data_IF_640701125327
#
_entry.id   IF_640701125327
#
_cell.length_a   1.000
_cell.length_b   1.000
_cell.length_c   1.000
_cell.angle_alpha   90.00
_cell.angle_beta   90.00
_cell.angle_gamma   90.00
#
_symmetry.space_group_name_H-M   'P 1'
#
loop_
_entity.id
_entity.type
_entity.pdbx_description
1 polymer ?
#
# COMPACT_ATOMS: atom_id res chain seq x y z
N UNK A 1 -12.97 -1.28 2.21
CA UNK A 1 -11.41 -0.81 3.27
C UNK A 1 -11.56 -1.98 4.62
N UNK A 2 -10.30 -2.42 4.69
CA UNK A 2 -10.50 -3.38 5.88
C UNK A 2 -10.31 -2.60 6.95
N UNK A 3 -11.22 -3.13 7.81
CA UNK A 3 -11.44 -2.38 9.19
C UNK A 3 -9.85 -2.24 10.41
N UNK A 4 -9.22 -3.26 10.33
CA UNK A 4 -7.95 -2.77 10.61
C UNK A 4 -7.23 -1.87 9.83
N UNK A 5 -7.69 -1.17 8.67
CA UNK A 5 -6.51 -0.19 8.46
C UNK A 5 -7.18 1.26 8.41
N UNK A 6 -8.79 1.64 8.83
CA UNK A 6 -9.26 2.40 9.52
C UNK A 6 -8.83 3.20 10.65
N UNK A 7 -7.94 2.74 11.54
CA UNK A 7 -7.42 3.59 12.55
C UNK A 7 -6.46 4.30 11.93
N UNK A 8 -5.43 3.86 10.83
CA UNK A 8 -4.31 4.29 10.42
C UNK A 8 -5.14 5.32 8.86
N UNK A 9 -6.40 5.27 8.84
CA UNK A 9 -6.74 6.50 8.04
C UNK A 9 -7.22 7.20 8.72
N UNK A 10 -8.03 7.45 9.80
CA UNK A 10 -8.14 8.17 11.36
C UNK A 10 -6.97 9.01 11.20
N UNK A 11 -6.00 8.14 11.44
CA UNK A 11 -4.75 9.04 12.14
C UNK A 11 -3.88 9.82 11.12
N UNK A 12 -4.33 9.76 9.85
CA UNK A 12 -3.61 10.00 8.88
C UNK A 12 -4.48 11.68 8.76
N UNK A 13 -5.67 11.63 8.35
CA UNK A 13 -6.95 12.77 8.61
C UNK A 13 -6.55 13.62 9.90
N UNK A 14 -6.37 13.06 10.73
CA UNK A 14 -6.10 13.98 12.64
C UNK A 14 -4.38 14.81 12.06
N UNK A 15 -3.66 14.45 11.65
CA UNK A 15 -2.22 14.89 11.72
C UNK A 15 -2.79 16.21 10.63
N UNK A 16 -3.57 16.47 9.93
CA UNK A 16 -3.73 17.71 9.10
C UNK A 16 -5.12 18.33 8.80
N UNK A 17 -5.56 19.85 8.45
CA UNK A 17 -6.84 19.86 8.37
C UNK A 17 -6.86 20.12 6.99
N UNK A 18 -6.09 19.22 6.02
CA UNK A 18 -6.43 19.41 4.32
C UNK A 18 -7.89 18.49 3.84
N UNK A 19 -8.01 19.08 2.94
CA UNK A 19 -8.99 18.10 1.81
C UNK A 19 -8.42 17.01 1.64
N UNK A 20 -7.03 16.65 1.84
CA UNK A 20 -6.00 15.51 1.45
C UNK A 20 -6.00 14.92 2.68
N UNK A 21 -5.86 13.14 2.57
CA UNK A 21 -5.38 12.76 3.57
C UNK A 21 -3.99 12.70 4.11
N UNK A 22 -3.30 12.50 2.63
CA UNK A 22 -1.79 12.76 2.67
C UNK A 22 -1.43 13.96 2.58
N UNK A 23 -0.68 15.44 2.78
CA UNK A 23 -0.55 16.54 2.51
C UNK A 23 1.40 16.60 2.49
N UNK A 24 1.70 17.79 1.78
CA UNK A 24 3.11 17.82 2.19
C UNK A 24 3.54 18.78 3.57
N UNK A 25 4.33 17.96 4.21
CA UNK A 25 4.13 18.88 5.83
C UNK A 25 5.06 20.21 5.52
N UNK A 26 3.98 21.42 5.36
CA UNK A 26 4.83 22.41 5.58
C UNK A 26 3.86 23.22 4.40
N UNK A 27 3.20 22.82 3.11
CA UNK A 27 2.03 23.35 2.21
C UNK A 27 0.60 23.32 2.66
N UNK A 28 0.35 21.81 3.00
CA UNK A 28 -1.03 21.41 3.20
C UNK A 28 -1.60 21.00 2.06
N UNK A 29 -0.74 21.04 0.69
CA UNK A 29 -1.08 21.24 -0.54
C UNK A 29 -1.10 19.94 -0.90
N UNK A 30 -1.56 18.97 -1.74
CA UNK A 30 -1.64 17.37 -2.10
C UNK A 30 0.39 16.57 -2.53
N UNK A 31 0.55 16.00 -1.94
CA UNK A 31 1.95 15.27 -2.47
C UNK A 31 2.02 15.35 -4.07
N UNK A 32 3.29 16.63 -4.73
CA UNK A 32 3.60 16.33 -5.81
C UNK A 32 3.92 14.60 -6.28
N UNK A 33 4.04 14.52 -7.39
CA UNK A 33 4.23 13.20 -8.02
C UNK A 33 5.43 12.44 -7.50
N UNK A 34 6.95 13.49 -6.93
CA UNK A 34 7.69 12.06 -6.51
C UNK A 34 7.65 12.50 -4.89
N UNK A 35 6.35 12.59 -4.78
CA UNK A 35 6.60 13.14 -2.76
C UNK A 35 6.54 11.37 -2.30
N UNK A 36 5.43 10.23 -2.74
CA UNK A 36 5.88 8.98 -2.55
C UNK A 36 6.95 8.40 -2.58
N UNK A 37 7.99 9.00 -3.63
CA UNK A 37 9.10 8.21 -3.69
C UNK A 37 10.04 8.89 -3.23
N UNK A 38 9.59 9.46 -2.19
CA UNK A 38 10.58 10.21 -1.39
C UNK A 38 10.40 9.06 0.13
N UNK A 39 9.63 8.20 0.31
CA UNK A 39 9.07 7.44 1.23
C UNK A 39 10.18 6.45 1.77
N UNK A 40 11.18 5.63 0.54
CA UNK A 40 12.09 4.95 0.83
C UNK A 40 12.92 5.41 1.94
N UNK A 41 13.45 6.54 1.09
CA UNK A 41 15.05 7.17 1.53
C UNK A 41 14.62 7.68 2.87
N UNK A 42 13.50 8.36 3.02
CA UNK A 42 13.30 8.94 3.99
C UNK A 42 12.91 7.79 5.40
N UNK A 43 12.41 6.71 5.12
CA UNK A 43 12.49 5.29 6.35
C UNK A 43 14.08 4.92 6.68
N UNK A 44 15.03 4.96 5.53
CA UNK A 44 16.03 4.60 5.22
C UNK A 44 16.57 4.92 6.04
N UNK A 45 16.73 6.66 5.79
CA UNK A 45 17.86 7.54 6.80
C UNK A 45 17.17 7.90 8.31
N UNK A 46 15.58 7.52 8.54
CA UNK A 46 15.21 7.18 10.14
C UNK A 46 15.76 6.32 10.78
N UNK A 47 15.99 5.07 10.20
CA UNK A 47 16.17 3.61 10.54
C UNK A 47 17.91 3.52 11.20
N UNK A 48 18.31 4.57 9.98
CA UNK A 48 19.72 4.53 10.23
C UNK A 48 20.21 5.62 11.62
N UNK A 49 19.60 6.46 11.57
CA UNK A 49 19.63 7.73 12.30
C UNK A 49 19.35 7.50 14.11
N UNK A 50 18.00 6.94 14.02
CA UNK A 50 17.30 6.58 15.18
C UNK A 50 17.81 4.69 16.20
N UNK A 51 17.93 4.12 15.09
CA UNK A 51 18.26 2.65 15.50
C UNK A 51 19.59 2.22 14.75
N UNK A 52 20.31 2.81 14.30
CA UNK A 52 21.91 2.41 13.40
C UNK A 52 21.86 1.33 12.66
N UNK A 53 20.46 0.79 11.91
CA UNK A 53 19.88 0.13 11.01
C UNK A 53 20.25 0.75 9.43
N UNK A 54 21.03 -0.24 8.84
CA UNK A 54 21.75 0.03 7.58
C UNK A 54 20.67 -1.02 6.56
N UNK A 55 19.71 -0.26 5.88
CA UNK A 55 19.13 -0.92 5.20
C UNK A 55 19.49 -0.77 3.81
N UNK A 56 19.57 -2.56 2.89
CA UNK A 56 20.06 -2.00 1.15
C UNK A 56 18.94 -1.52 0.67
N UNK A 57 18.80 -0.25 -0.59
CA UNK A 57 18.23 0.45 -0.79
C UNK A 57 17.04 -0.05 -1.72
N UNK A 58 15.53 0.09 -1.69
CA UNK A 58 14.33 -0.20 -2.00
C UNK A 58 13.63 1.38 -2.63
N UNK A 59 12.14 0.73 -3.18
CA UNK A 59 11.92 1.63 -3.93
C UNK A 59 10.48 1.37 -3.49
N UNK A 60 9.68 2.07 -3.81
CA UNK A 60 7.85 1.99 -3.79
C UNK A 60 7.87 0.74 -4.87
N UNK A 61 8.30 0.63 -5.69
CA UNK A 61 8.04 -0.19 -6.86
C UNK A 61 8.30 -1.81 -6.16
N UNK A 62 9.10 -1.84 -5.35
CA UNK A 62 10.08 -3.01 -4.74
C UNK A 62 8.38 -3.55 -3.30
N UNK A 63 7.85 -2.33 -2.77
CA UNK A 63 6.82 -2.93 -1.95
C UNK A 63 5.56 -3.45 -2.77
N UNK A 64 5.15 -2.57 -4.21
CA UNK A 64 4.33 -3.67 -5.17
C UNK A 64 4.86 -4.63 -5.56
N UNK A 65 5.91 -5.00 -5.87
CA UNK A 65 6.37 -6.54 -6.55
C UNK A 65 6.36 -7.57 -5.27
N UNK A 66 6.62 -7.02 -3.87
CA UNK A 66 6.69 -7.77 -2.78
C UNK A 66 4.88 -8.46 -2.61
N UNK A 67 4.12 -7.32 -2.20
CA UNK A 67 2.58 -7.35 -2.31
C UNK A 67 2.27 -8.36 -3.34
N UNK A 68 2.50 -8.24 -4.36
CA UNK A 68 1.97 -8.59 -5.68
C UNK A 68 2.74 -10.46 -5.54
N UNK A 69 3.47 -10.72 -5.39
CA UNK A 69 3.94 -12.05 -5.46
C UNK A 69 3.53 -12.91 -3.98
N UNK A 70 3.57 -12.01 -2.85
CA UNK A 70 2.67 -12.76 -2.09
C UNK A 70 1.05 -13.36 -2.37
N UNK A 71 0.40 -11.64 -2.33
CA UNK A 71 -0.96 -11.88 -3.32
C UNK A 71 -0.94 -13.03 -3.97
N UNK A 72 -0.44 -13.74 -4.74
CA UNK A 72 -0.14 -14.86 -5.59
C UNK A 72 -0.71 -16.38 -4.74
N UNK A 73 0.23 -15.87 -3.27
CA UNK A 73 -0.23 -16.97 -2.49
C UNK A 73 -1.92 -17.37 -1.37
N UNK A 74 -2.43 -16.43 -1.77
CA UNK A 74 -3.56 -16.13 -1.22
C UNK A 74 -4.78 -16.27 -2.23
N UNK A 75 -4.43 -15.98 -3.36
CA UNK A 75 -5.94 -15.75 -4.68
C UNK A 75 -5.71 -16.13 -5.76
N UNK A 76 -5.63 -16.27 -6.92
CA UNK A 76 -5.84 -16.46 -8.13
C UNK A 76 -4.89 -15.51 -8.55
N UNK A 77 -4.17 -15.71 -9.64
CA UNK A 77 -2.92 -14.27 -10.18
C UNK A 77 -3.85 -13.36 -10.94
N UNK A 78 -4.60 -13.80 -11.41
CA UNK A 78 -5.46 -12.55 -11.98
C UNK A 78 -6.44 -11.18 -10.87
N UNK A 79 -6.62 -11.92 -9.98
CA UNK A 79 -7.22 -11.36 -8.70
C UNK A 79 -6.18 -10.61 -7.99
N UNK A 80 -4.71 -10.84 -8.08
CA UNK A 80 -3.53 -10.35 -7.60
C UNK A 80 -2.96 -9.23 -8.38
N UNK A 81 -3.74 -9.56 -9.94
CA UNK A 81 -3.61 -8.31 -10.81
C UNK A 81 -4.44 -6.98 -10.61
N UNK A 82 -5.51 -7.73 -10.35
CA UNK A 82 -6.70 -6.39 -9.81
C UNK A 82 -6.15 -5.53 -8.38
N UNK A 83 -5.35 -6.18 -7.52
CA UNK A 83 -4.99 -6.27 -6.59
C UNK A 83 -4.32 -4.72 -6.51
N UNK A 84 -3.51 -4.85 -7.31
CA UNK A 84 -2.23 -4.17 -7.35
C UNK A 84 -2.73 -2.62 -8.32
N UNK A 85 -3.96 -2.74 -9.10
CA UNK A 85 -4.75 -1.79 -10.18
C UNK A 85 -4.28 -2.15 -11.29
N UNK A 86 -3.65 -3.52 -11.34
CA UNK A 86 -3.61 -3.66 -12.57
C UNK A 86 -5.22 -4.29 -13.96
N UNK A 87 -5.04 -3.41 -14.95
CA UNK A 87 -6.03 -4.07 -15.71
C UNK A 87 -5.63 -5.18 -16.40
N UNK A 88 -7.10 -6.36 -16.89
CA UNK A 88 -6.90 -7.46 -17.24
C UNK A 88 -6.09 -7.22 -18.76
N UNK A 89 -5.50 -7.63 -19.35
CA UNK A 89 -5.06 -8.17 -21.06
C UNK A 89 -6.52 -8.49 -21.73
N UNK A 90 -7.40 -7.71 -22.26
CA UNK A 90 -7.90 -8.44 -23.37
C UNK A 90 -9.56 -7.97 -23.36
N UNK A 91 -9.36 -7.73 -22.17
CA UNK A 91 -11.29 -7.02 -22.29
C UNK A 91 -11.65 -6.03 -21.52
N UNK A 92 -10.87 -5.03 -22.50
CA UNK A 92 -11.96 -3.13 -22.13
C UNK A 92 -13.16 -3.68 -22.30
N UNK A 93 -14.28 -3.48 -20.80
CA UNK A 93 -15.52 -2.95 -20.96
C UNK A 93 -15.96 -4.26 -20.20
N UNK A 94 -15.62 -5.44 -19.72
CA UNK A 94 -16.61 -6.35 -19.37
C UNK A 94 -16.48 -7.03 -18.17
N UNK A 95 -15.43 -6.53 -17.24
CA UNK A 95 -15.13 -7.06 -15.83
C UNK A 95 -15.53 -6.27 -14.73
N UNK A 96 -17.19 -7.01 -14.54
CA UNK A 96 -17.69 -6.51 -13.08
C UNK A 96 -16.65 -6.16 -11.70
N UNK A 97 -15.92 -5.37 -11.70
CA UNK A 97 -14.98 -5.40 -10.17
C UNK A 97 -16.09 -5.46 -9.39
N UNK A 98 -17.24 -5.68 -9.18
CA UNK A 98 -18.01 -5.77 -8.16
C UNK A 98 -18.05 -7.31 -7.93
N UNK A 99 -17.99 -8.54 -8.33
CA UNK A 99 -18.03 -9.90 -8.76
C UNK A 99 -16.42 -10.11 -8.07
N UNK A 100 -15.14 -9.14 -7.91
CA UNK A 100 -13.90 -9.50 -7.34
C UNK A 100 -13.49 -9.25 -5.86
N UNK A 101 -14.44 -8.25 -5.58
CA UNK A 101 -14.36 -7.53 -4.26
C UNK A 101 -14.14 -8.09 -2.94
N UNK A 102 -15.23 -9.30 -3.21
CA UNK A 102 -15.31 -10.19 -1.83
C UNK A 102 -14.21 -11.26 -1.88
N UNK A 103 -13.30 -11.54 -2.60
CA UNK A 103 -12.31 -12.36 -3.27
C UNK A 103 -10.89 -11.61 -2.89
N UNK A 104 -10.97 -10.51 -3.20
CA UNK A 104 -9.99 -9.44 -3.12
C UNK A 104 -10.00 -8.67 -1.50
N UNK A 105 -11.16 -8.77 -0.91
CA UNK A 105 -11.35 -8.39 0.44
C UNK A 105 -10.58 -9.70 1.33
N UNK A 106 -10.54 -10.43 1.07
CA UNK A 106 -10.18 -12.22 1.55
C UNK A 106 -8.86 -11.82 1.78
N UNK A 107 -8.48 -11.54 0.29
CA UNK A 107 -6.87 -11.88 0.32
C UNK A 107 -6.22 -11.11 0.60
N UNK A 108 -6.63 -9.50 1.29
CA UNK A 108 -5.96 -8.86 1.68
C UNK A 108 -6.14 -8.69 3.15
N UNK A 109 -7.06 -9.60 3.96
CA UNK A 109 -7.25 -9.94 5.27
C UNK A 109 -5.92 -11.01 5.64
N UNK A 110 -5.92 -11.89 4.76
CA UNK A 110 -4.61 -12.83 4.50
C UNK A 110 -3.73 -11.91 4.72
N UNK A 111 -3.06 -10.96 3.60
CA UNK A 111 -2.25 -10.35 3.82
C UNK A 111 -1.76 -9.60 5.19
N UNK A 112 -3.12 -8.99 5.31
CA UNK A 112 -2.95 -8.50 6.63
C UNK A 112 -2.32 -9.16 8.04
N UNK A 113 -3.12 -10.32 8.37
CA UNK A 113 -2.37 -10.97 8.99
C UNK A 113 -1.00 -11.87 9.03
N UNK A 114 -0.85 -11.66 8.07
CA UNK A 114 1.05 -11.80 7.10
C UNK A 114 1.64 -10.75 7.87
N UNK A 115 1.47 -9.47 7.31
CA UNK A 115 2.23 -8.72 8.25
C UNK A 115 2.33 -8.19 9.52
N UNK A 116 1.35 -8.75 9.94
CA UNK A 116 1.15 -8.67 11.88
C UNK A 116 2.00 -9.52 12.00
N UNK A 117 2.36 -10.50 11.64
CA UNK A 117 3.04 -12.04 11.99
C UNK A 117 4.34 -11.58 11.72
N UNK A 118 4.82 -9.89 11.33
CA UNK A 118 6.30 -9.81 11.52
C UNK A 118 6.67 -8.87 12.08
N UNK A 119 5.80 -8.45 12.57
CA UNK A 119 6.06 -7.33 13.81
C UNK A 119 5.52 -7.69 15.22
N UNK A 120 5.24 -8.71 15.40
CA UNK A 120 4.88 -9.61 16.83
C UNK A 120 5.74 -10.53 16.91
#
# INVERSE_FOLDING_TARGET
ILPEIEPFIQQAMELNNSMYMFVNNGTNEMYGQNGPGKLPYNVMQYARRHYGIEMKHWSMHDLRRTARTHFSRFTSRDIAELMIGHTMPGEQGTYDYHDYQKEMGIAYKQWWEKLESLTN
#
